data_IF_370839431245
#
_entry.id   IF_370839431245
#
_cell.length_a   1.000
_cell.length_b   1.000
_cell.length_c   1.000
_cell.angle_alpha   90.00
_cell.angle_beta   90.00
_cell.angle_gamma   90.00
#
_symmetry.space_group_name_H-M   'P 1'
#
loop_
_entity.id
_entity.type
_entity.pdbx_description
1 polymer ?
#
# COMPACT_ATOMS: atom_id res chain seq x y z
N UNK A 1 -0.83 9.85 -4.55
CA UNK A 1 -0.45 10.99 -5.30
C UNK A 1 1.29 11.08 -6.48
N UNK A 2 2.22 10.68 -5.55
CA UNK A 2 3.32 10.60 -6.13
C UNK A 2 3.54 9.46 -7.39
N UNK A 3 2.89 8.13 -7.01
CA UNK A 3 2.85 7.01 -8.33
C UNK A 3 2.06 7.92 -9.40
N UNK A 4 0.71 8.62 -9.46
CA UNK A 4 -0.40 8.86 -10.23
C UNK A 4 0.67 9.70 -10.72
N UNK A 5 0.81 10.83 -10.05
CA UNK A 5 2.68 12.14 -11.02
C UNK A 5 3.41 11.58 -11.63
N UNK A 6 4.12 10.41 -11.40
CA UNK A 6 4.97 9.65 -12.02
C UNK A 6 4.26 8.42 -13.29
N UNK A 7 3.55 8.00 -12.93
CA UNK A 7 2.55 8.00 -14.22
C UNK A 7 2.12 8.64 -15.21
N UNK A 8 1.69 9.99 -14.99
CA UNK A 8 1.39 11.12 -16.16
C UNK A 8 2.42 11.75 -16.53
N UNK A 9 3.86 11.63 -15.53
CA UNK A 9 5.11 12.54 -16.08
C UNK A 9 5.37 11.10 -17.51
N UNK A 10 5.57 9.86 -16.89
CA UNK A 10 5.94 9.47 -17.88
C UNK A 10 5.52 9.02 -19.40
N UNK A 11 3.81 8.78 -19.17
CA UNK A 11 3.25 9.11 -20.44
C UNK A 11 2.88 10.65 -21.68
N UNK A 12 3.98 11.62 -20.78
CA UNK A 12 4.02 12.57 -21.57
C UNK A 12 5.22 12.25 -21.88
N UNK A 13 6.42 11.93 -21.44
CA UNK A 13 7.80 11.50 -21.90
C UNK A 13 7.79 10.73 -23.20
N UNK A 14 8.68 11.56 -24.73
CA UNK A 14 8.24 10.98 -25.83
C UNK A 14 9.81 9.81 -26.09
N UNK A 15 10.60 10.39 -25.01
CA UNK A 15 11.95 9.56 -25.06
C UNK A 15 12.38 8.56 -24.70
N UNK A 16 12.60 7.49 -25.36
CA UNK A 16 13.22 5.45 -25.16
C UNK A 16 13.77 5.46 -24.51
N UNK A 17 14.89 6.49 -23.81
CA UNK A 17 15.44 5.78 -22.75
C UNK A 17 15.04 6.59 -21.67
N UNK A 18 14.55 7.15 -21.24
CA UNK A 18 14.01 8.05 -19.66
C UNK A 18 12.79 7.49 -19.61
N UNK A 19 12.35 7.04 -20.57
CA UNK A 19 10.69 6.11 -20.79
C UNK A 19 11.27 4.71 -19.74
N UNK A 20 12.44 3.81 -20.13
CA UNK A 20 12.85 2.58 -19.98
C UNK A 20 12.97 3.00 -17.86
N UNK A 21 13.54 4.02 -17.51
CA UNK A 21 13.89 4.16 -16.27
C UNK A 21 12.41 4.50 -15.41
N UNK A 22 11.53 5.16 -16.01
CA UNK A 22 10.74 5.74 -15.09
C UNK A 22 9.47 4.37 -14.80
N UNK A 23 9.27 3.84 -15.93
CA UNK A 23 8.84 2.88 -16.25
C UNK A 23 8.91 1.25 -14.84
N UNK A 24 10.39 0.87 -14.78
CA UNK A 24 10.95 0.17 -13.77
C UNK A 24 10.55 0.76 -12.46
N UNK A 25 10.65 2.24 -11.98
CA UNK A 25 10.54 3.00 -10.89
C UNK A 25 9.02 3.16 -10.74
N UNK A 26 8.04 3.29 -12.03
CA UNK A 26 6.64 3.08 -11.71
C UNK A 26 6.49 1.49 -11.32
N UNK A 27 6.55 0.73 -11.80
CA UNK A 27 6.45 -0.77 -11.78
C UNK A 27 6.95 -1.15 -10.13
N UNK A 28 8.30 -0.87 -9.35
CA UNK A 28 8.72 -0.98 -8.10
C UNK A 28 7.95 -0.45 -7.01
N UNK A 29 7.49 0.93 -7.61
CA UNK A 29 6.89 1.63 -6.55
C UNK A 29 4.90 1.37 -6.52
N UNK A 30 4.32 0.53 -7.54
CA UNK A 30 3.00 0.05 -7.76
C UNK A 30 3.06 -1.15 -7.02
N UNK A 31 4.24 -1.74 -7.30
CA UNK A 31 4.18 -3.99 -6.59
C UNK A 31 4.41 -3.63 -5.04
N UNK A 32 5.76 -3.00 -4.99
CA UNK A 32 6.22 -2.65 -3.26
C UNK A 32 5.36 -1.82 -2.42
N UNK A 33 4.88 -0.75 -2.78
CA UNK A 33 4.19 0.05 -1.86
C UNK A 33 2.60 0.38 -2.43
N UNK A 34 2.28 1.06 -3.40
CA UNK A 34 1.31 1.43 -3.50
C UNK A 34 -0.34 0.64 -3.52
N UNK A 35 0.08 -0.59 -4.05
CA UNK A 35 -1.08 -1.75 -4.09
C UNK A 35 -1.04 -2.22 -2.70
N UNK A 36 0.22 -3.17 -2.10
CA UNK A 36 0.66 -4.09 -1.20
C UNK A 36 -0.17 -3.13 0.07
N UNK A 37 0.43 -1.51 0.46
CA UNK A 37 0.56 -0.92 1.59
C UNK A 37 -0.88 -0.08 1.18
N UNK A 38 -1.49 -0.05 0.20
CA UNK A 38 -2.55 1.06 -0.23
C UNK A 38 -4.04 0.04 0.11
N UNK A 39 -3.80 -0.93 -0.20
CA UNK A 39 -4.78 -2.07 0.34
C UNK A 39 -5.10 -2.61 1.50
N UNK A 40 -3.48 -2.65 2.76
CA UNK A 40 -3.56 -2.55 3.47
C UNK A 40 -4.53 -1.48 4.12
N UNK A 41 -4.35 -0.23 4.05
CA UNK A 41 -4.66 0.59 5.02
C UNK A 41 -6.26 1.07 4.96
N UNK A 42 -6.32 0.38 3.59
CA UNK A 42 -8.48 0.22 3.08
C UNK A 42 -8.85 -0.63 4.40
N UNK A 43 -8.29 -1.82 4.04
CA UNK A 43 -8.83 -3.14 5.11
C UNK A 43 -8.64 -2.42 6.55
N UNK A 44 -7.67 -1.96 6.58
CA UNK A 44 -7.05 -1.58 8.28
C UNK A 44 -8.05 -0.64 9.04
N UNK A 45 -8.11 0.34 7.51
CA UNK A 45 -9.35 1.88 8.33
C UNK A 45 -10.89 0.97 8.72
N UNK A 46 -11.33 0.60 7.56
CA UNK A 46 -12.78 -0.14 7.14
C UNK A 46 -13.06 -1.32 8.69
N UNK A 47 -11.83 -2.08 9.00
CA UNK A 47 -11.94 -3.28 9.45
C UNK A 47 -12.45 -2.57 11.46
N UNK A 48 -11.17 -1.51 11.50
CA UNK A 48 -11.12 -0.82 12.97
C UNK A 48 -12.45 0.06 12.83
N UNK A 49 -13.10 0.68 12.13
CA UNK A 49 -13.94 1.58 11.63
C UNK A 49 -15.52 0.35 12.19
N UNK A 50 -15.39 -0.61 11.34
CA UNK A 50 -16.67 -1.31 11.70
C UNK A 50 -16.45 -1.90 13.64
N UNK A 51 -15.57 -2.08 13.84
CA UNK A 51 -15.18 -2.46 15.28
C UNK A 51 -15.57 -1.32 16.11
N UNK A 52 -14.92 -0.18 16.19
CA UNK A 52 -15.34 1.03 16.85
C UNK A 52 -14.88 2.14 16.06
N UNK A 53 -15.19 2.99 15.04
CA UNK A 53 -15.17 4.26 14.70
C UNK A 53 -14.58 4.89 15.63
N UNK A 54 -14.85 5.46 17.28
CA UNK A 54 -13.97 6.13 18.00
C UNK A 54 -12.63 5.71 17.30
N UNK A 55 -11.83 4.67 17.01
CA UNK A 55 -10.77 4.83 17.31
C UNK A 55 -9.57 5.31 16.00
N UNK A 56 -10.59 5.88 15.03
CA UNK A 56 -9.98 6.09 14.02
C UNK A 56 -10.58 7.09 13.38
N UNK A 57 -11.59 7.58 13.45
CA UNK A 57 -13.03 8.66 12.67
C UNK A 57 -14.43 8.78 14.08
N UNK A 58 -13.61 10.16 15.06
CA UNK A 58 -14.58 9.89 15.84
C UNK A 58 -15.73 10.61 14.88
N UNK A 59 -17.02 10.17 15.98
CA UNK A 59 -18.14 11.06 15.62
C UNK A 59 -18.21 13.18 15.24
N UNK A 60 -17.15 13.64 16.53
CA UNK A 60 -17.06 15.07 16.07
C UNK A 60 -16.24 15.37 14.90
N UNK A 61 -15.93 14.53 14.12
CA UNK A 61 -15.45 15.29 13.32
C UNK A 61 -16.55 15.21 11.92
N UNK A 62 -17.64 14.20 12.38
CA UNK A 62 -19.20 14.01 11.12
C UNK A 62 -19.43 15.63 10.44
N UNK A 63 -19.07 16.89 11.33
CA UNK A 63 -19.35 17.89 11.12
C UNK A 63 -18.04 19.25 10.44
N UNK A 64 -17.11 18.36 10.45
CA UNK A 64 -15.54 18.86 9.34
C UNK A 64 -15.23 17.82 7.93
N UNK A 65 -15.94 16.64 8.22
CA UNK A 65 -15.77 15.88 7.32
C UNK A 65 -16.24 14.71 6.90
N UNK A 66 -17.60 15.10 6.35
CA UNK A 66 -18.79 14.83 6.06
C UNK A 66 -18.65 13.17 5.46
N UNK A 67 -19.85 12.45 5.86
CA UNK A 67 -19.61 10.97 4.87
C UNK A 67 -18.67 10.70 3.43
N UNK A 68 -19.01 11.32 2.39
CA UNK A 68 -19.52 11.59 1.32
C UNK A 68 -17.51 11.43 1.15
N UNK A 69 -17.13 12.21 2.08
CA UNK A 69 -15.43 12.67 2.35
C UNK A 69 -14.88 11.49 2.73
N UNK A 70 -15.12 11.02 3.59
CA UNK A 70 -14.20 9.46 4.36
C UNK A 70 -14.76 8.40 3.39
N UNK A 71 -15.72 7.88 2.75
CA UNK A 71 -15.58 7.45 1.35
C UNK A 71 -14.48 7.60 0.45
N UNK A 72 -14.41 9.00 0.13
CA UNK A 72 -13.39 9.62 -0.90
C UNK A 72 -12.13 9.47 -0.18
N UNK A 73 -11.58 9.69 1.13
CA UNK A 73 -10.04 8.95 1.26
C UNK A 73 -9.84 7.43 1.48
N UNK A 74 -10.92 6.81 1.93
CA UNK A 74 -10.78 5.61 2.58
C UNK A 74 -11.38 4.49 1.55
N UNK A 75 -12.18 4.76 1.22
CA UNK A 75 -12.91 3.31 0.28
C UNK A 75 -12.20 3.80 -1.40
N UNK A 76 -12.26 4.67 -1.58
CA UNK A 76 -11.79 5.45 -3.67
C UNK A 76 -10.20 4.42 -4.12
N UNK A 77 -9.57 4.74 -2.80
CA UNK A 77 -8.74 3.89 -2.84
C UNK A 77 -8.20 2.62 -3.62
N UNK A 78 -9.42 1.49 -3.09
CA UNK A 78 -9.47 0.03 -3.16
C UNK A 78 -9.73 -0.08 -4.24
N UNK A 79 -10.61 0.29 -5.02
CA UNK A 79 -11.17 0.35 -6.91
C UNK A 79 -9.96 1.18 -7.60
N UNK A 80 -9.33 2.12 -7.45
CA UNK A 80 -8.59 2.74 -8.20
C UNK A 80 -7.31 1.76 -8.54
N UNK A 81 -6.40 1.16 -7.65
CA UNK A 81 -5.68 0.41 -7.23
C UNK A 81 -5.97 -1.05 -8.04
N UNK A 82 -7.35 -1.49 -7.70
CA UNK A 82 -7.80 -2.81 -9.29
C UNK A 82 -7.74 -2.26 -9.84
N UNK A 83 -8.18 -1.18 -10.93
CA UNK A 83 -8.32 -0.90 -11.69
C UNK A 83 -7.42 -0.70 -12.51
N UNK A 84 -5.97 0.31 -11.14
CA UNK A 84 -4.35 0.11 -12.36
C UNK A 84 -4.26 -1.20 -12.41
N UNK A 85 -4.09 -2.49 -11.57
CA UNK A 85 -4.09 -3.76 -12.33
C UNK A 85 -4.86 -4.46 -13.71
N UNK A 86 -5.77 -3.98 -13.61
CA UNK A 86 -6.61 -4.84 -14.43
C UNK A 86 -6.46 -3.52 -15.77
N UNK A 87 -5.67 -2.21 -15.78
CA UNK A 87 -5.63 -1.48 -17.19
C UNK A 87 -4.37 -1.26 -17.38
N UNK A 88 -3.02 -1.81 -16.51
CA UNK A 88 -1.62 -1.69 -16.66
C UNK A 88 -0.62 -2.93 -16.14
N UNK A 89 -0.56 -3.26 -17.29
CA UNK A 89 0.88 -4.52 -16.60
C UNK A 89 1.93 -3.82 -16.66
N UNK A 90 2.40 -4.31 -14.78
CA UNK A 90 3.13 -4.47 -14.29
C UNK A 90 3.99 -5.56 -14.00
N UNK A 91 5.67 -4.65 -13.93
CA UNK A 91 6.36 -5.82 -14.02
C UNK A 91 6.97 -6.12 -12.13
N UNK A 92 6.72 -6.89 -11.78
CA UNK A 92 7.06 -7.49 -10.44
C UNK A 92 8.02 -8.18 -10.31
N UNK A 93 8.90 -6.81 -9.07
CA UNK A 93 10.34 -7.70 -9.06
C UNK A 93 10.35 -9.21 -8.60
N UNK A 94 11.68 -10.04 -8.23
CA UNK A 94 11.77 -11.44 -7.68
C UNK A 94 11.00 -10.78 -6.22
N UNK A 95 10.58 -11.87 -5.93
CA UNK A 95 9.63 -11.90 -4.96
C UNK A 95 10.39 -11.54 -3.55
N UNK A 96 11.89 -12.46 -3.20
CA UNK A 96 12.35 -11.99 -1.97
C UNK A 96 13.17 -10.85 -1.94
N UNK A 97 12.75 -10.04 -3.24
CA UNK A 97 13.60 -8.67 -3.11
C UNK A 97 12.15 -7.61 -2.99
N UNK A 98 11.42 -7.75 -3.60
CA UNK A 98 9.60 -7.04 -3.19
C UNK A 98 9.77 -7.04 -1.76
N UNK A 99 9.56 -8.43 -0.98
CA UNK A 99 9.27 -8.41 0.43
C UNK A 99 10.53 -7.62 0.98
N UNK A 100 11.83 -8.05 1.00
CA UNK A 100 12.68 -7.55 1.61
C UNK A 100 12.51 -5.93 1.31
N UNK A 101 12.45 -5.25 0.06
CA UNK A 101 12.26 -3.57 0.02
C UNK A 101 10.67 -3.35 0.81
N UNK A 102 10.26 -4.04 0.83
CA UNK A 102 8.63 -3.97 1.88
C UNK A 102 8.88 -3.96 3.42
N UNK A 103 10.02 -4.92 4.02
CA UNK A 103 10.64 -5.34 5.22
C UNK A 103 11.35 -3.87 5.63
N UNK A 104 11.85 -3.34 4.53
CA UNK A 104 12.67 -2.15 5.09
C UNK A 104 11.92 -1.12 5.35
N UNK A 105 10.90 -0.98 4.39
CA UNK A 105 9.87 0.48 4.35
C UNK A 105 9.03 0.11 5.38
N UNK A 106 8.56 -1.03 6.05
CA UNK A 106 8.35 -1.09 7.49
C UNK A 106 8.92 -0.95 8.64
N UNK A 107 10.31 -1.71 8.68
CA UNK A 107 11.23 -0.86 9.74
C UNK A 107 11.59 0.16 9.72
N UNK A 108 11.42 0.47 8.91
CA UNK A 108 12.41 2.24 8.15
C UNK A 108 10.41 3.15 9.17
N UNK A 109 9.40 2.85 8.96
CA UNK A 109 7.99 3.74 9.36
C UNK A 109 7.74 2.62 11.15
N UNK A 110 8.29 2.26 11.63
CA UNK A 110 8.32 1.35 12.81
C UNK A 110 9.06 2.54 13.67
N UNK A 111 10.36 2.32 12.97
CA UNK A 111 11.64 3.58 13.28
C UNK A 111 11.41 5.10 13.53
N UNK A 112 10.34 5.08 12.64
CA UNK A 112 9.82 6.94 12.53
C UNK A 112 8.70 6.63 13.83
N UNK A 113 7.76 5.91 13.73
CA UNK A 113 6.88 5.96 14.45
C UNK A 113 7.45 5.80 16.67
N UNK A 114 7.94 4.90 16.88
CA UNK A 114 8.85 4.84 17.76
C UNK A 114 9.77 6.11 17.96
N UNK A 115 10.45 7.23 17.19
CA UNK A 115 11.29 8.07 16.90
C UNK A 115 9.83 9.02 17.64
N UNK A 116 8.98 9.41 17.13
CA UNK A 116 7.63 10.58 17.58
C UNK A 116 7.36 9.99 18.72
N UNK A 117 7.14 8.56 19.25
CA UNK A 117 6.57 8.26 20.65
C UNK A 117 8.02 9.13 21.57
N UNK A 118 9.37 8.85 21.52
CA UNK A 118 10.29 9.30 22.49
C UNK A 118 10.40 10.71 22.36
N UNK A 119 10.16 11.49 21.34
CA UNK A 119 10.81 13.07 20.92
C UNK A 119 9.97 13.78 21.42
N UNK A 120 8.15 13.54 21.89
CA UNK A 120 7.00 13.90 22.18
C UNK A 120 6.15 13.26 23.01
N UNK A 121 6.64 12.26 22.91
CA UNK A 121 5.81 11.32 24.39
C UNK A 121 4.62 10.92 24.19
N UNK A 122 3.79 10.85 22.95
CA UNK A 122 2.57 10.56 22.56
C UNK A 122 2.53 9.20 21.05
N UNK A 123 1.96 8.44 21.31
CA UNK A 123 1.89 7.93 20.22
C UNK A 123 0.85 8.23 19.14
N UNK A 124 1.73 8.22 17.89
CA UNK A 124 1.09 8.99 16.61
C UNK A 124 -0.52 8.13 16.24
N UNK A 125 -0.78 6.75 16.89
CA UNK A 125 -2.12 6.07 17.05
C UNK A 125 -2.12 6.27 18.52
N UNK A 126 -3.63 6.62 18.87
CA UNK A 126 -3.72 5.98 20.39
C UNK A 126 -3.87 4.57 20.74
N UNK A 127 -4.15 4.55 19.72
CA UNK A 127 -4.76 2.66 20.16
C UNK A 127 -2.80 2.11 20.35
N UNK A 128 -1.58 2.63 20.12
CA UNK A 128 -0.90 1.47 20.44
C UNK A 128 -0.39 2.48 21.94
N UNK A 129 -0.91 3.30 22.25
CA UNK A 129 -0.65 3.73 24.20
C UNK A 129 -1.32 2.77 24.84
N UNK A 130 -2.52 1.81 24.56
CA UNK A 130 -3.25 0.53 24.94
C UNK A 130 -2.49 -0.49 25.27
N UNK A 131 -1.49 -0.58 24.30
CA UNK A 131 -0.94 -2.05 24.50
C UNK A 131 0.83 -1.74 25.05
N UNK A 132 1.22 -2.91 25.79
CA UNK A 132 2.63 -3.32 26.33
C UNK A 132 3.56 -2.94 24.61
N UNK A 133 4.92 -3.10 24.96
CA UNK A 133 6.07 -3.30 24.32
C UNK A 133 6.25 -4.37 23.30
N UNK A 134 5.66 -5.58 24.39
CA UNK A 134 5.28 -6.92 23.53
C UNK A 134 3.80 -7.00 22.50
N UNK A 135 3.01 -6.04 22.81
CA UNK A 135 1.83 -5.64 22.10
C UNK A 135 1.58 -4.97 20.69
N UNK A 136 2.55 -3.83 21.20
CA UNK A 136 3.22 -3.33 20.09
C UNK A 136 4.05 -4.03 18.77
N UNK A 137 4.86 -4.59 19.44
CA UNK A 137 5.58 -5.63 18.17
C UNK A 137 4.71 -6.59 18.08
N UNK A 138 3.85 -7.41 18.08
CA UNK A 138 3.27 -8.01 17.62
C UNK A 138 2.14 -7.80 16.95
N UNK A 139 1.96 -6.51 17.49
CA UNK A 139 0.42 -6.18 16.49
C UNK A 139 1.47 -5.25 15.20
N UNK A 140 2.79 -5.36 15.27
CA UNK A 140 3.30 -4.95 13.81
C UNK A 140 3.62 -5.88 13.00
N UNK A 141 4.09 -7.07 13.73
CA UNK A 141 4.45 -8.58 12.96
C UNK A 141 3.21 -8.67 12.09
N UNK A 142 2.31 -8.85 13.38
CA UNK A 142 0.54 -8.87 12.34
C UNK A 142 0.42 -8.30 10.93
N UNK A 143 0.48 -6.58 10.91
CA UNK A 143 0.38 -5.73 10.10
C UNK A 143 1.12 -6.25 8.77
N UNK A 144 2.45 -6.52 8.89
CA UNK A 144 3.34 -6.58 8.09
C UNK A 144 3.49 -8.22 7.45
N UNK A 145 2.21 -9.17 8.36
CA UNK A 145 2.20 -10.81 7.86
C UNK A 145 0.80 -10.17 6.57
N UNK A 146 0.11 -8.85 7.12
CA UNK A 146 -1.15 -8.61 6.32
C UNK A 146 -0.96 -7.84 4.84
N UNK A 147 0.12 -6.91 5.06
CA UNK A 147 0.96 -5.77 3.89
C UNK A 147 2.17 -7.32 2.93
N UNK A 148 1.99 -8.27 3.45
CA UNK A 148 2.65 -9.24 3.11
C UNK A 148 1.81 -10.17 1.72
N UNK A 149 1.07 -10.47 2.53
CA UNK A 149 -0.38 -10.83 1.94
C UNK A 149 -0.84 -9.99 0.51
N UNK A 150 -1.01 -8.72 0.73
CA UNK A 150 -1.24 -8.35 0.05
C UNK A 150 -0.71 -7.98 -1.35
N UNK A 151 0.82 -8.39 -1.48
CA UNK A 151 1.73 -8.29 -2.15
C UNK A 151 2.01 -9.62 -2.96
N UNK A 152 1.47 -10.62 -2.08
CA UNK A 152 1.28 -11.37 -2.98
C UNK A 152 -0.43 -11.62 -3.96
N UNK A 153 -0.89 -11.13 -3.37
CA UNK A 153 -2.65 -11.03 -4.27
C UNK A 153 -1.93 -10.37 -5.08
N UNK A 154 -1.63 -8.84 -4.60
CA UNK A 154 -1.64 -7.68 -6.18
C UNK A 154 -0.68 -8.63 -7.60
N UNK A 155 0.39 -9.24 -7.04
CA UNK A 155 1.26 -10.30 -7.93
C UNK A 155 0.77 -11.40 -8.71
N UNK A 156 -0.24 -11.75 -7.59
CA UNK A 156 -1.41 -12.90 -8.47
C UNK A 156 -2.33 -12.68 -9.54
N UNK A 157 -2.74 -11.25 -8.85
CA UNK A 157 -4.01 -11.16 -9.55
C UNK A 157 -3.34 -10.20 -11.01
N UNK A 158 -2.23 -9.68 -11.35
CA UNK A 158 -1.36 -9.17 -12.41
C UNK A 158 -1.14 -10.30 -12.89
N UNK A 159 -0.48 -11.48 -12.54
CA UNK A 159 -0.25 -12.61 -13.49
C UNK A 159 -1.43 -13.49 -14.11
N UNK A 160 -2.37 -13.42 -13.35
CA UNK A 160 -3.65 -13.71 -13.84
C UNK A 160 -4.18 -12.40 -15.23
N UNK A 161 -4.57 -11.50 -14.84
CA UNK A 161 -4.74 -10.76 -16.33
C UNK A 161 -3.94 -10.77 -17.22
N UNK A 162 -2.57 -10.64 -17.14
CA UNK A 162 -1.88 -10.42 -18.21
C UNK A 162 -0.70 -11.64 -18.00
N UNK A 163 -0.90 -12.86 -17.34
CA UNK A 163 0.17 -14.26 -17.73
C UNK A 163 -0.18 -15.02 -18.63
N UNK A 164 -1.35 -15.04 -19.51
CA UNK A 164 -1.68 -16.11 -20.58
C UNK A 164 -1.19 -15.86 -21.26
N UNK A 165 -0.06 -15.14 -21.86
CA UNK A 165 0.74 -15.10 -23.14
C UNK A 165 1.50 -15.64 -23.18
N UNK A 166 2.32 -16.38 -22.07
CA UNK A 166 3.73 -17.19 -21.90
C UNK A 166 4.08 -18.70 -22.17
N UNK A 167 3.05 -19.45 -22.58
CA UNK A 167 3.04 -20.72 -22.30
C UNK A 167 2.78 -20.94 -23.94
N UNK A 168 2.17 -20.21 -24.65
CA UNK A 168 2.45 -20.53 -26.20
C UNK A 168 3.60 -20.67 -26.90
N UNK A 169 4.44 -20.28 -26.55
CA UNK A 169 5.90 -20.29 -27.12
C UNK A 169 7.02 -21.16 -26.61
N UNK A 170 6.69 -22.05 -26.26
CA UNK A 170 7.86 -23.54 -26.09
C UNK A 170 7.25 -24.78 -26.49
N UNK A 171 7.25 -24.93 -28.10
CA UNK A 171 7.08 -25.50 -28.90
C UNK A 171 7.36 -25.88 -30.23
N UNK A 172 8.42 -25.39 -30.11
CA UNK A 172 9.20 -25.27 -32.04
C UNK A 172 10.60 -25.42 -31.93
#
# INVERSE_FOLDING_TARGET
MVFFGMAVVNDLQTGKNTVMGLDKWKDLIFSVLAFPVGMFVVLLFWVIFAYDRQLVYPESLDAFFPLWMNHAMHTVVMPVLLGEILLQHHVYPKTKNGLAALGVVGLAYLGWVIFIYLAVGLWVYPLLGLLSTSGVLGLFLLNMTVVTMMYLLGRTLNNCVWGKGKTATKNK
#
